data_IF_668983189727
#
_entry.id   IF_668983189727
#
_cell.length_a   1.000
_cell.length_b   1.000
_cell.length_c   1.000
_cell.angle_alpha   90.00
_cell.angle_beta   90.00
_cell.angle_gamma   90.00
#
_symmetry.space_group_name_H-M   'P 1'
#
loop_
_entity.id
_entity.type
_entity.pdbx_description
1 polymer ?
#
# COMPACT_ATOMS: atom_id res chain seq x y z
N UNK A 1 0.30 -44.66 70.52
CA UNK A 1 -0.86 -42.98 69.70
C UNK A 1 -1.07 -42.16 70.65
N UNK A 2 -0.80 -41.18 70.82
CA UNK A 2 -0.66 -39.95 71.84
C UNK A 2 -1.09 -38.73 71.02
N UNK A 3 -1.46 -38.01 71.19
CA UNK A 3 -2.33 -36.89 70.60
C UNK A 3 -1.87 -35.44 71.17
N UNK A 4 -1.37 -34.31 71.56
CA UNK A 4 -2.04 -33.32 70.35
C UNK A 4 -0.82 -31.95 70.07
N UNK A 5 -1.44 -31.10 68.85
CA UNK A 5 -0.96 -29.77 68.37
C UNK A 5 0.58 -29.11 68.13
N UNK A 6 -0.17 -27.87 67.87
CA UNK A 6 0.84 -26.69 67.53
C UNK A 6 2.52 -26.73 67.28
N UNK A 7 1.79 -25.97 66.11
CA UNK A 7 2.78 -24.76 65.14
C UNK A 7 4.14 -24.96 65.75
N UNK A 8 5.57 -24.83 65.18
CA UNK A 8 7.05 -23.99 65.37
C UNK A 8 7.79 -24.49 64.87
N UNK A 9 8.08 -23.76 63.82
CA UNK A 9 9.33 -22.59 63.85
C UNK A 9 10.37 -23.23 62.45
N UNK A 10 10.35 -23.04 61.64
CA UNK A 10 11.84 -22.73 60.79
C UNK A 10 11.67 -21.57 60.08
N UNK A 11 12.34 -21.26 60.45
CA UNK A 11 13.11 -19.69 59.91
C UNK A 11 14.20 -19.81 58.73
N UNK A 12 13.76 -19.27 57.67
CA UNK A 12 14.75 -19.54 56.54
C UNK A 12 14.95 -17.65 56.70
N UNK A 13 15.77 -17.43 56.81
CA UNK A 13 16.30 -15.89 56.70
C UNK A 13 16.48 -15.36 54.77
N UNK A 14 15.74 -14.98 54.40
CA UNK A 14 15.92 -14.26 52.96
C UNK A 14 16.43 -13.13 53.48
N UNK A 15 17.71 -12.51 53.42
CA UNK A 15 18.39 -11.01 53.03
C UNK A 15 17.76 -10.87 51.37
N UNK A 16 16.91 -9.96 51.31
CA UNK A 16 16.63 -9.58 49.74
C UNK A 16 17.61 -8.28 49.82
N UNK A 17 18.11 -8.84 48.95
CA UNK A 17 19.64 -7.59 48.29
C UNK A 17 18.39 -6.52 47.50
N UNK A 18 17.86 -5.35 47.56
CA UNK A 18 17.29 -4.68 46.47
C UNK A 18 18.70 -3.96 45.99
N UNK A 19 18.59 -4.50 44.65
CA UNK A 19 19.29 -3.37 43.88
C UNK A 19 18.14 -2.42 43.46
N UNK A 20 18.64 -1.34 43.60
CA UNK A 20 18.05 -0.25 43.12
C UNK A 20 17.56 -0.35 41.32
N UNK A 21 16.62 -0.77 41.03
CA UNK A 21 16.21 -0.47 40.11
C UNK A 21 16.42 0.89 39.18
N UNK A 22 17.32 1.00 38.69
CA UNK A 22 17.97 2.88 38.35
C UNK A 22 16.80 3.11 36.85
N UNK A 23 15.48 3.11 36.88
CA UNK A 23 14.55 3.64 36.14
C UNK A 23 15.43 4.22 34.71
N UNK A 24 15.74 3.90 34.22
CA UNK A 24 16.10 5.14 32.86
C UNK A 24 15.45 5.64 32.60
N UNK A 25 15.49 6.72 32.38
CA UNK A 25 14.83 7.69 31.83
C UNK A 25 14.17 7.43 30.61
N UNK A 26 12.95 7.50 30.95
CA UNK A 26 11.96 7.42 29.85
C UNK A 26 12.32 9.41 29.17
N UNK A 27 12.40 8.67 27.34
CA UNK A 27 12.19 9.49 26.53
C UNK A 27 11.23 10.48 26.73
N UNK A 28 11.53 11.98 27.09
CA UNK A 28 10.80 13.15 27.26
C UNK A 28 9.96 12.99 26.19
N UNK A 29 8.36 13.31 26.95
CA UNK A 29 7.28 12.99 25.27
C UNK A 29 7.03 14.23 25.06
N UNK A 30 7.76 15.41 24.63
CA UNK A 30 7.68 16.32 24.27
C UNK A 30 8.86 16.90 23.31
N UNK A 31 9.19 15.91 22.55
CA UNK A 31 10.02 15.54 21.00
C UNK A 31 9.58 14.23 19.96
N UNK A 32 8.07 13.89 20.21
CA UNK A 32 8.07 12.97 18.58
C UNK A 32 7.55 13.75 17.71
N UNK A 33 9.07 14.13 16.63
CA UNK A 33 8.13 14.67 15.99
C UNK A 33 7.45 13.61 15.13
N UNK A 34 6.17 14.10 14.41
CA UNK A 34 5.09 12.98 13.60
C UNK A 34 6.39 13.00 12.37
N UNK A 35 6.77 11.73 12.15
CA UNK A 35 7.50 11.59 10.46
C UNK A 35 6.93 11.78 9.34
N UNK A 36 6.84 13.28 9.03
CA UNK A 36 6.47 13.67 7.31
C UNK A 36 6.65 12.34 6.23
N UNK A 37 5.74 12.25 5.29
CA UNK A 37 6.29 11.10 4.37
C UNK A 37 7.29 11.95 3.24
N UNK A 38 8.17 11.21 2.52
CA UNK A 38 9.27 11.62 1.98
C UNK A 38 9.22 10.73 0.73
N UNK A 39 9.64 11.41 -0.29
CA UNK A 39 9.59 10.64 -1.47
C UNK A 39 11.42 9.89 -1.34
N UNK A 40 11.02 8.66 -1.95
CA UNK A 40 11.82 7.54 -2.52
C UNK A 40 12.25 7.89 -3.74
N UNK A 41 13.58 7.91 -3.74
CA UNK A 41 14.90 8.93 -5.13
C UNK A 41 14.35 9.67 -5.74
N UNK A 42 14.29 10.71 -5.22
CA UNK A 42 13.85 11.89 -5.92
C UNK A 42 14.21 12.21 -7.14
N UNK A 43 13.75 12.37 -8.46
CA UNK A 43 14.40 12.24 -9.67
C UNK A 43 15.12 11.11 -10.32
N UNK A 44 14.60 9.93 -9.78
CA UNK A 44 15.32 9.18 -10.07
C UNK A 44 14.32 7.71 -10.10
N UNK A 45 13.77 7.43 -9.14
CA UNK A 45 12.28 6.13 -8.87
C UNK A 45 10.97 7.20 -9.01
N UNK A 46 11.05 8.46 -8.17
CA UNK A 46 9.93 9.20 -8.01
C UNK A 46 10.25 10.52 -9.15
N UNK A 47 10.04 10.40 -10.49
CA UNK A 47 9.91 11.10 -11.66
C UNK A 47 8.23 11.69 -11.65
N UNK A 48 8.54 12.75 -13.10
CA UNK A 48 7.63 13.47 -13.82
C UNK A 48 6.51 12.00 -14.67
N UNK A 49 6.94 11.01 -14.67
CA UNK A 49 6.55 9.99 -15.28
C UNK A 49 5.42 9.59 -14.06
N UNK A 50 4.65 8.60 -14.38
CA UNK A 50 3.00 8.19 -13.41
C UNK A 50 4.03 6.94 -12.86
N UNK A 51 4.53 6.71 -11.57
CA UNK A 51 4.80 5.84 -10.90
C UNK A 51 4.37 5.11 -9.68
N UNK A 52 4.20 3.99 -9.58
CA UNK A 52 3.13 2.93 -8.33
C UNK A 52 3.93 1.79 -7.79
N UNK A 53 3.32 1.44 -6.68
CA UNK A 53 4.05 0.01 -6.02
C UNK A 53 5.06 0.53 -5.01
N UNK A 54 6.35 -0.33 -5.39
CA UNK A 54 7.49 0.07 -4.75
C UNK A 54 8.27 -1.39 -3.60
N UNK A 55 7.73 -2.66 -4.16
CA UNK A 55 8.63 -3.97 -3.46
C UNK A 55 9.93 -3.63 -3.33
N UNK A 56 10.50 -3.56 -2.28
CA UNK A 56 12.02 -3.81 -1.56
C UNK A 56 12.25 -5.28 -1.40
N UNK A 57 13.62 -5.64 -1.81
CA UNK A 57 14.30 -7.03 -1.56
C UNK A 57 14.74 -7.10 -0.34
N UNK A 58 14.56 -8.14 0.02
CA UNK A 58 15.14 -8.75 1.65
C UNK A 58 16.31 -7.86 2.11
N UNK A 59 17.46 -7.66 1.31
CA UNK A 59 18.73 -7.49 1.44
C UNK A 59 18.90 -5.23 1.60
N UNK A 60 17.24 -4.69 1.11
CA UNK A 60 17.36 -3.57 1.24
C UNK A 60 17.55 -3.01 -0.38
N UNK A 61 18.44 -3.22 -1.36
CA UNK A 61 19.38 -3.23 -2.22
C UNK A 61 18.11 -2.90 -3.83
N UNK A 62 17.35 -3.24 -4.16
CA UNK A 62 16.67 -3.10 -5.49
C UNK A 62 15.23 -3.21 -4.95
N UNK A 63 14.84 -1.97 -5.70
CA UNK A 63 13.00 -2.08 -5.81
C UNK A 63 12.24 -2.50 -6.94
N UNK A 64 11.52 -3.11 -6.65
CA UNK A 64 10.51 -3.01 -7.97
C UNK A 64 9.52 -2.35 -8.07
N UNK A 65 8.95 -1.49 -9.69
CA UNK A 65 7.83 -0.69 -9.14
C UNK A 65 7.31 -0.61 -10.71
N UNK A 66 6.13 -0.20 -10.44
CA UNK A 66 5.48 0.13 -11.99
C UNK A 66 5.71 1.79 -12.33
N UNK A 67 6.04 1.76 -13.98
CA UNK A 67 5.57 3.13 -14.70
C UNK A 67 4.60 2.91 -16.00
N UNK A 68 3.54 4.01 -15.63
CA UNK A 68 2.91 4.12 -16.95
C UNK A 68 3.08 4.86 -17.94
N UNK A 69 2.77 4.55 -19.40
CA UNK A 69 3.28 5.08 -20.69
C UNK A 69 2.48 4.83 -21.79
N UNK A 70 1.49 6.02 -22.36
CA UNK A 70 0.83 7.28 -21.56
C UNK A 70 -0.05 6.39 -19.98
N UNK A 71 -0.75 7.21 -19.01
CA UNK A 71 -1.29 6.86 -17.92
C UNK A 71 -2.57 5.86 -18.51
N UNK A 72 -2.77 4.77 -17.48
CA UNK A 72 -3.51 3.14 -18.01
C UNK A 72 -3.32 2.98 -19.35
N UNK A 73 -2.47 3.31 -19.86
CA UNK A 73 -2.36 2.37 -21.16
C UNK A 73 -1.47 1.26 -21.44
N UNK A 74 -0.43 1.30 -20.61
CA UNK A 74 0.68 0.32 -20.76
C UNK A 74 1.34 0.31 -19.41
N UNK A 75 1.68 -0.72 -18.58
CA UNK A 75 1.79 -1.22 -17.17
C UNK A 75 3.41 -1.66 -17.48
N UNK A 76 4.64 -1.09 -17.02
CA UNK A 76 5.58 -1.75 -17.03
C UNK A 76 6.25 -1.71 -15.77
N UNK A 77 6.70 -2.90 -15.56
CA UNK A 77 7.44 -3.24 -14.27
C UNK A 77 9.16 -3.10 -14.65
N UNK A 78 9.31 -1.74 -13.83
CA UNK A 78 11.28 -1.53 -13.58
C UNK A 78 11.58 -2.01 -12.14
N UNK A 79 12.99 -2.08 -12.32
CA UNK A 79 13.65 -2.01 -10.90
C UNK A 79 14.71 -1.49 -11.15
N UNK A 80 14.96 -0.76 -9.99
CA UNK A 80 15.99 -0.25 -9.45
C UNK A 80 16.96 -0.10 -8.56
N UNK A 81 18.56 -0.29 -8.48
CA UNK A 81 19.69 -0.96 -7.58
C UNK A 81 19.97 0.53 -6.78
N UNK A 82 19.97 0.19 -5.75
CA UNK A 82 20.68 0.96 -4.38
C UNK A 82 21.54 1.22 -4.23
N UNK A 83 22.99 1.69 -4.83
CA UNK A 83 24.64 1.88 -4.61
C UNK A 83 25.60 3.06 -4.24
N UNK A 84 25.70 2.90 -3.42
CA UNK A 84 26.88 4.04 -3.16
C UNK A 84 25.86 4.91 -2.24
N UNK A 85 24.82 4.89 -1.91
CA UNK A 85 24.23 5.66 -0.84
C UNK A 85 22.88 5.79 -1.32
N UNK A 86 22.60 5.60 -2.96
CA UNK A 86 21.64 6.47 -4.27
C UNK A 86 21.38 5.11 -5.14
N UNK A 87 20.00 5.44 -5.37
CA UNK A 87 19.29 4.53 -6.72
C UNK A 87 19.63 4.94 -7.60
N UNK A 88 19.97 3.58 -8.62
CA UNK A 88 20.46 4.24 -10.00
C UNK A 88 19.27 3.97 -11.42
N UNK A 89 19.48 4.76 -12.26
CA UNK A 89 18.90 4.80 -13.19
C UNK A 89 17.66 3.63 -13.53
N UNK A 90 16.34 3.73 -13.28
CA UNK A 90 15.48 2.06 -13.77
C UNK A 90 15.68 1.40 -14.78
N UNK A 91 15.46 0.35 -14.92
CA UNK A 91 15.69 -0.05 -16.08
C UNK A 91 14.40 -1.40 -15.92
N UNK A 92 13.56 -1.50 -17.11
CA UNK A 92 12.09 -2.35 -17.73
C UNK A 92 12.80 -4.10 -17.38
N UNK A 93 12.05 -4.65 -16.38
CA UNK A 93 12.33 -6.02 -16.50
C UNK A 93 12.00 -6.39 -17.83
N UNK A 94 12.89 -8.06 -17.57
CA UNK A 94 13.22 -8.43 -19.19
C UNK A 94 11.95 -9.46 -19.44
N UNK A 95 11.03 -9.45 -19.01
CA UNK A 95 9.86 -10.35 -18.94
C UNK A 95 8.46 -9.09 -19.22
N UNK A 96 8.85 -7.97 -19.01
CA UNK A 96 7.78 -6.60 -19.04
C UNK A 96 7.92 -6.13 -20.28
N UNK A 97 6.47 -4.97 -20.16
CA UNK A 97 6.50 -4.46 -21.63
C UNK A 97 5.78 -4.77 -22.70
N UNK A 98 5.46 -6.34 -23.10
CA UNK A 98 4.54 -6.75 -24.36
C UNK A 98 3.33 -6.69 -23.53
N UNK A 99 2.82 -6.76 -22.78
CA UNK A 99 2.00 -7.12 -21.69
C UNK A 99 1.72 -5.94 -20.71
N UNK A 100 0.14 -5.76 -20.28
CA UNK A 100 0.09 -4.93 -19.04
C UNK A 100 0.63 -5.41 -17.88
N UNK A 101 1.72 -5.46 -17.08
CA UNK A 101 2.41 -6.06 -15.68
C UNK A 101 1.88 -4.84 -15.22
N UNK A 102 1.63 -5.06 -14.10
CA UNK A 102 1.27 -4.45 -12.76
C UNK A 102 1.66 -5.09 -11.38
N UNK A 103 1.84 -3.92 -10.32
CA UNK A 103 1.32 -4.42 -8.69
C UNK A 103 2.84 -5.93 -8.43
N UNK A 104 4.34 -5.37 -8.56
CA UNK A 104 5.14 -6.14 -8.72
C UNK A 104 5.43 -6.56 -6.51
N UNK A 105 4.92 -8.08 -6.23
CA UNK A 105 5.13 -7.94 -4.91
C UNK A 105 6.09 -9.18 -4.67
N UNK A 106 6.81 -9.21 -3.83
CA UNK A 106 8.13 -10.10 -3.26
C UNK A 106 7.50 -10.90 -2.18
N UNK A 107 8.23 -11.98 -2.54
CA UNK A 107 7.56 -12.78 -1.51
C UNK A 107 8.75 -12.83 -0.63
N UNK A 108 8.06 -13.22 1.25
CA UNK A 108 8.87 -12.60 2.23
C UNK A 108 10.53 -13.16 1.95
N UNK A 109 10.68 -13.81 1.26
CA UNK A 109 12.22 -14.38 1.19
C UNK A 109 13.18 -14.23 -0.03
N UNK A 110 11.97 -13.23 -0.82
CA UNK A 110 13.06 -12.16 -2.21
C UNK A 110 13.21 -13.28 -3.49
N UNK A 111 12.64 -14.09 -3.49
CA UNK A 111 12.82 -15.56 -4.43
C UNK A 111 11.98 -15.68 -5.47
N UNK A 112 10.89 -14.88 -5.26
CA UNK A 112 9.27 -15.09 -5.84
C UNK A 112 8.96 -13.90 -6.16
N UNK A 113 8.76 -13.24 -7.63
CA UNK A 113 8.10 -11.73 -8.19
C UNK A 113 7.16 -11.78 -8.40
N UNK A 114 5.85 -11.89 -7.52
CA UNK A 114 4.35 -11.98 -8.13
C UNK A 114 4.06 -10.54 -8.48
N UNK A 115 3.04 -10.76 -9.61
CA UNK A 115 2.25 -9.53 -10.49
C UNK A 115 0.77 -9.24 -10.75
N UNK A 116 -0.17 -8.77 -11.60
CA UNK A 116 -0.61 -8.67 -12.41
C UNK A 116 -0.67 -8.65 -13.34
N UNK A 117 -0.76 -9.38 -14.59
CA UNK A 117 -0.64 -9.46 -15.91
C UNK A 117 -1.60 -9.82 -17.01
N UNK A 118 -2.05 -8.85 -17.84
CA UNK A 118 -2.92 -9.49 -19.04
C UNK A 118 -2.69 -10.64 -20.10
N UNK A 119 -1.40 -10.75 -20.02
CA UNK A 119 -0.92 -12.19 -20.22
C UNK A 119 -1.77 -13.34 -21.34
N UNK A 120 -1.70 -13.29 -22.49
CA UNK A 120 -2.69 -14.28 -22.59
C UNK A 120 -2.54 -16.17 -21.64
N UNK A 121 -3.97 -16.50 -21.38
CA UNK A 121 -3.53 -17.66 -20.43
C UNK A 121 -3.86 -18.63 -21.55
N UNK A 122 -3.23 -19.98 -21.72
CA UNK A 122 -3.15 -21.28 -22.72
C UNK A 122 -3.59 -20.56 -24.16
N UNK A 123 -2.75 -19.27 -24.42
CA UNK A 123 -2.48 -18.78 -25.96
C UNK A 123 -3.94 -17.64 -26.02
N UNK A 124 -5.01 -17.50 -24.77
CA UNK A 124 -5.91 -16.54 -25.21
C UNK A 124 -5.80 -15.59 -24.07
N UNK A 125 -6.04 -14.48 -25.31
CA UNK A 125 -6.31 -13.34 -24.81
C UNK A 125 -7.64 -13.06 -23.77
N UNK A 126 -7.76 -12.77 -22.36
CA UNK A 126 -9.03 -12.60 -22.35
C UNK A 126 -9.58 -11.76 -21.61
N UNK A 127 -8.51 -10.64 -21.85
CA UNK A 127 -8.63 -8.92 -21.82
C UNK A 127 -8.92 -8.36 -20.16
N UNK A 128 -8.36 -9.17 -18.93
CA UNK A 128 -8.66 -8.81 -17.86
C UNK A 128 -7.06 -9.83 -16.88
N UNK A 129 -6.75 -8.89 -15.64
CA UNK A 129 -5.73 -9.45 -14.88
C UNK A 129 -5.31 -10.87 -14.03
N UNK A 130 -4.60 -11.56 -14.35
CA UNK A 130 -4.18 -12.78 -13.35
C UNK A 130 -3.17 -12.30 -12.76
N UNK A 131 -2.59 -13.66 -11.61
CA UNK A 131 -1.68 -13.66 -11.18
C UNK A 131 -0.33 -14.21 -11.77
N UNK A 132 0.41 -13.80 -11.96
CA UNK A 132 1.75 -14.30 -12.48
C UNK A 132 2.75 -14.02 -11.38
N UNK A 133 3.93 -15.21 -11.92
CA UNK A 133 5.42 -15.46 -10.80
C UNK A 133 6.39 -15.61 -11.70
N UNK A 134 7.53 -15.06 -11.28
CA UNK A 134 8.89 -15.06 -11.88
C UNK A 134 9.61 -15.71 -10.30
N UNK A 135 10.55 -16.72 -10.80
CA UNK A 135 11.13 -17.10 -9.82
C UNK A 135 12.84 -16.65 -9.70
N UNK A 136 13.57 -15.91 -8.69
CA UNK A 136 14.96 -15.87 -8.98
C UNK A 136 15.93 -16.46 -9.17
N UNK A 137 16.86 -16.51 -10.12
CA UNK A 137 17.60 -17.33 -10.55
C UNK A 137 18.94 -16.89 -10.50
N UNK A 138 19.70 -17.63 -10.55
CA UNK A 138 21.46 -17.06 -10.84
C UNK A 138 22.24 -16.30 -11.79
N UNK A 139 20.98 -16.33 -12.87
CA UNK A 139 20.62 -15.05 -13.99
C UNK A 139 19.91 -13.81 -14.24
N UNK A 140 19.33 -13.81 -13.19
CA UNK A 140 17.94 -12.72 -13.22
C UNK A 140 16.77 -13.44 -12.55
N UNK A 141 15.61 -13.22 -13.38
CA UNK A 141 14.52 -13.73 -13.07
C UNK A 141 13.82 -14.52 -13.94
N UNK A 142 13.39 -15.52 -13.84
CA UNK A 142 12.60 -16.68 -15.08
C UNK A 142 11.93 -15.88 -15.59
N UNK A 143 11.39 -16.68 -16.46
CA UNK A 143 9.91 -16.54 -17.44
C UNK A 143 8.86 -16.69 -16.92
N UNK A 144 8.35 -15.89 -16.69
CA UNK A 144 6.88 -15.52 -15.61
C UNK A 144 5.81 -16.77 -16.33
N UNK A 145 5.46 -17.43 -14.71
CA UNK A 145 4.67 -18.39 -15.16
C UNK A 145 2.86 -17.89 -13.87
N UNK A 146 2.14 -18.26 -15.05
CA UNK A 146 0.62 -18.07 -14.47
C UNK A 146 0.39 -19.23 -12.70
N UNK A 147 0.19 -18.34 -11.78
CA UNK A 147 -0.30 -19.10 -10.59
C UNK A 147 -1.26 -20.54 -10.42
N UNK A 148 -0.70 -21.59 -10.05
CA UNK A 148 -1.17 -22.43 -10.43
C UNK A 148 -2.27 -22.75 -9.18
N UNK A 149 -3.61 -23.53 -9.62
CA UNK A 149 -4.83 -23.81 -8.52
C UNK A 149 -5.90 -22.54 -9.10
N UNK A 150 -6.79 -22.56 -7.74
CA UNK A 150 -8.05 -21.98 -7.79
C UNK A 150 -7.95 -20.48 -7.49
N UNK A 151 -6.42 -19.71 -7.55
CA UNK A 151 -6.16 -18.59 -7.64
C UNK A 151 -7.12 -17.53 -8.86
N UNK A 152 -6.81 -18.26 -10.01
CA UNK A 152 -6.76 -17.13 -11.26
C UNK A 152 -8.03 -17.41 -11.48
N UNK A 153 -9.36 -16.38 -11.83
CA UNK A 153 -10.79 -17.07 -12.11
C UNK A 153 -11.21 -16.21 -12.84
N UNK A 154 -12.66 -15.79 -13.19
CA UNK A 154 -12.66 -15.23 -14.54
C UNK A 154 -13.78 -13.79 -14.00
N UNK A 155 -12.94 -13.81 -12.95
CA UNK A 155 -12.41 -11.90 -12.85
C UNK A 155 -11.05 -11.66 -12.92
N UNK A 156 -11.06 -10.36 -12.47
CA UNK A 156 -9.50 -9.71 -12.99
C UNK A 156 -8.69 -9.99 -11.32
N UNK A 157 -7.77 -10.58 -10.88
CA UNK A 157 -7.04 -10.99 -10.14
C UNK A 157 -5.62 -10.18 -9.86
N UNK A 158 -5.56 -8.94 -8.88
CA UNK A 158 -4.41 -8.11 -8.96
C UNK A 158 -4.17 -8.27 -7.46
N UNK A 159 -2.92 -7.62 -7.43
CA UNK A 159 -1.73 -7.00 -6.17
C UNK A 159 -2.00 -8.49 -4.79
N UNK A 160 -0.94 -9.70 -5.35
CA UNK A 160 -0.53 -10.94 -5.04
C UNK A 160 0.43 -10.51 -4.35
N UNK A 161 -0.36 -10.89 -2.89
CA UNK A 161 1.02 -10.93 -1.74
C UNK A 161 1.02 -12.11 -0.47
N UNK A 162 2.40 -12.66 -0.28
CA UNK A 162 2.51 -13.47 0.23
C UNK A 162 2.82 -13.59 2.00
N UNK A 163 1.95 -14.84 2.21
CA UNK A 163 2.60 -14.72 4.07
C UNK A 163 3.79 -15.78 4.04
N UNK A 164 4.61 -16.13 5.20
CA UNK A 164 5.82 -17.23 5.34
C UNK A 164 5.27 -18.60 5.24
N UNK A 165 3.65 -18.72 5.90
CA UNK A 165 3.51 -20.22 5.57
C UNK A 165 2.70 -20.39 4.23
N UNK A 166 3.24 -19.59 3.42
CA UNK A 166 2.55 -19.67 1.89
C UNK A 166 1.62 -19.15 1.55
N UNK A 167 0.50 -18.96 2.57
CA UNK A 167 -0.88 -18.43 2.54
C UNK A 167 -0.76 -17.09 1.44
N UNK A 168 -1.88 -17.05 0.39
CA UNK A 168 -1.93 -15.75 -0.53
C UNK A 168 -2.79 -14.88 -0.73
N UNK A 169 -2.57 -13.77 -0.13
CA UNK A 169 -3.85 -12.66 0.07
C UNK A 169 -3.45 -11.50 -1.63
N UNK A 170 -4.76 -11.75 -1.80
CA UNK A 170 -4.90 -11.16 -3.45
C UNK A 170 -6.36 -10.22 -3.26
N UNK A 171 -6.23 -8.72 -4.41
CA UNK A 171 -7.88 -8.57 -4.45
C UNK A 171 -8.54 -9.38 -5.61
N UNK A 172 -9.87 -9.08 -6.25
CA UNK A 172 -10.42 -9.68 -7.14
C UNK A 172 -11.58 -9.39 -7.21
N UNK A 173 -12.45 -8.84 -8.51
CA UNK A 173 -13.76 -9.35 -8.84
C UNK A 173 -14.65 -10.09 -8.95
N UNK A 174 -13.76 -11.14 -8.64
CA UNK A 174 -14.78 -12.82 -8.91
C UNK A 174 -15.94 -12.46 -8.46
N UNK A 175 -16.73 -12.06 -7.52
CA UNK A 175 -18.00 -12.72 -6.91
C UNK A 175 -18.82 -10.99 -7.78
N UNK A 176 -18.45 -10.10 -7.49
CA UNK A 176 -19.23 -9.16 -7.79
C UNK A 176 -18.53 -7.65 -8.99
N UNK A 177 -18.44 -8.41 -10.34
CA UNK A 177 -18.16 -7.53 -11.30
C UNK A 177 -17.90 -6.02 -11.39
N UNK A 178 -16.60 -5.57 -10.99
CA UNK A 178 -16.06 -4.34 -11.06
C UNK A 178 -16.28 -3.71 -9.29
N UNK A 179 -17.01 -4.58 -8.25
CA UNK A 179 -16.30 -4.29 -7.13
C UNK A 179 -15.29 -5.25 -6.27
N UNK A 180 -14.17 -5.04 -5.93
CA UNK A 180 -12.98 -5.58 -5.86
C UNK A 180 -12.85 -5.93 -4.18
N UNK A 181 -12.80 -6.82 -3.82
CA UNK A 181 -12.75 -7.44 -2.71
C UNK A 181 -11.37 -8.06 -2.36
N UNK A 182 -10.89 -8.86 -0.87
CA UNK A 182 -9.97 -9.14 -0.56
C UNK A 182 -10.47 -10.54 -0.48
N UNK A 183 -9.29 -11.62 -1.02
CA UNK A 183 -9.14 -12.82 -0.97
C UNK A 183 -7.88 -13.60 -0.32
N UNK A 184 -7.83 -14.75 0.61
CA UNK A 184 -7.09 -15.54 0.97
C UNK A 184 -7.28 -16.64 -0.11
N UNK A 185 -5.82 -17.32 -0.21
CA UNK A 185 -5.66 -18.91 -0.88
C UNK A 185 -5.04 -19.28 0.38
N UNK A 186 -5.02 -20.63 0.90
CA UNK A 186 -4.60 -21.36 1.49
C UNK A 186 -3.47 -22.09 0.91
N UNK A 187 -2.60 -22.33 1.26
CA UNK A 187 -1.47 -23.08 0.49
C UNK A 187 -1.60 -24.14 1.81
N UNK A 188 -1.64 -25.52 1.13
CA UNK A 188 -1.68 -27.03 1.95
C UNK A 188 -1.19 -27.82 0.99
N UNK A 189 -0.55 -28.95 1.82
CA UNK A 189 0.61 -29.81 1.14
C UNK A 189 0.91 -29.30 -0.54
N UNK A 190 1.95 -27.70 -0.65
CA UNK A 190 1.60 -27.57 -1.58
C UNK A 190 0.72 -27.14 -3.03
N UNK A 191 -0.15 -27.14 -2.49
CA UNK A 191 -1.19 -26.63 -3.17
C UNK A 191 -2.13 -25.28 -2.69
N UNK A 192 -2.58 -24.57 -3.52
CA UNK A 192 -3.46 -23.65 -3.21
C UNK A 192 -4.63 -24.01 -3.15
N UNK A 193 -5.75 -23.44 -1.92
CA UNK A 193 -6.95 -23.91 -1.87
C UNK A 193 -7.47 -23.20 -2.38
N UNK A 194 -9.29 -22.90 -2.79
CA UNK A 194 -10.15 -22.52 -3.28
C UNK A 194 -10.30 -21.13 -2.14
N UNK A 195 -10.48 -19.68 -3.33
CA UNK A 195 -10.20 -18.13 -2.68
C UNK A 195 -11.39 -18.39 -1.48
N UNK A 196 -10.52 -17.88 -0.29
CA UNK A 196 -12.01 -17.64 0.62
C UNK A 196 -12.28 -16.36 0.60
N UNK A 197 -13.63 -15.51 0.57
CA UNK A 197 -13.54 -14.19 1.07
C UNK A 197 -13.19 -13.58 2.41
N UNK A 198 -12.21 -12.68 2.86
CA UNK A 198 -11.97 -12.65 3.70
C UNK A 198 -13.40 -12.14 5.10
N UNK A 199 -14.54 -12.01 5.00
CA UNK A 199 -15.82 -11.41 4.92
C UNK A 199 -16.10 -10.27 5.47
N UNK A 200 -17.21 -9.85 6.06
CA UNK A 200 -17.63 -8.63 6.12
C UNK A 200 -16.79 -7.40 7.22
N UNK A 201 -15.71 -8.28 7.68
CA UNK A 201 -15.38 -7.05 8.68
C UNK A 201 -14.52 -6.64 7.97
N UNK A 202 -14.34 -7.27 7.16
CA UNK A 202 -13.18 -6.39 5.52
C UNK A 202 -13.71 -5.94 4.58
N UNK A 203 -14.35 -6.62 3.68
CA UNK A 203 -15.01 -6.53 2.86
C UNK A 203 -16.44 -6.41 3.22
N UNK A 204 -17.49 -5.66 1.86
CA UNK A 204 -18.36 -5.16 2.48
C UNK A 204 -18.82 -4.55 1.03
N UNK A 205 -20.70 -4.10 0.76
CA UNK A 205 -21.02 -3.78 -0.15
C UNK A 205 -20.94 -2.27 0.07
N UNK A 206 -20.52 -1.66 -1.29
CA UNK A 206 -20.15 -0.54 -1.73
C UNK A 206 -18.76 -0.13 -1.15
N UNK A 207 -18.26 -1.14 -0.53
CA UNK A 207 -16.47 -0.92 -0.43
C UNK A 207 -15.56 -1.19 -1.15
N UNK A 208 -14.78 -0.49 -1.84
CA UNK A 208 -13.55 -1.52 -2.45
C UNK A 208 -12.30 -1.24 -1.71
N UNK A 209 -12.20 -2.82 -1.79
CA UNK A 209 -10.70 -2.80 -1.16
C UNK A 209 -9.55 -3.47 -1.87
N UNK A 210 -8.96 -2.92 -2.36
CA UNK A 210 -7.85 -2.79 -2.94
C UNK A 210 -6.53 -3.12 -2.60
N UNK A 211 -5.30 -4.03 -3.47
CA UNK A 211 -3.92 -3.63 -3.04
C UNK A 211 -3.84 -4.12 -1.94
N UNK A 212 -4.03 -5.34 -0.94
CA UNK A 212 -4.01 -6.03 0.24
C UNK A 212 -2.61 -6.48 0.39
N UNK A 213 -1.61 -5.41 1.14
CA UNK A 213 -0.47 -6.76 1.58
C UNK A 213 -0.87 -6.80 3.23
N UNK A 214 -0.20 -8.46 3.06
CA UNK A 214 -0.73 -9.67 3.99
C UNK A 214 1.14 -8.78 5.03
N UNK A 215 1.34 -9.14 6.17
CA UNK A 215 2.54 -8.97 6.77
C UNK A 215 2.86 -10.62 7.34
N UNK A 216 4.26 -11.28 6.53
CA UNK A 216 4.78 -12.46 6.96
C UNK A 216 4.20 -13.08 7.48
N UNK A 217 3.97 -12.86 9.07
CA UNK A 217 3.48 -13.39 10.29
C UNK A 217 1.47 -13.35 10.11
N UNK A 218 0.99 -13.01 9.16
CA UNK A 218 -0.04 -13.21 8.98
C UNK A 218 -1.00 -11.90 10.20
N UNK A 219 0.04 -11.31 11.18
CA UNK A 219 -0.74 -10.58 11.99
C UNK A 219 -1.10 -8.69 11.54
N UNK A 220 -1.25 -8.17 10.51
CA UNK A 220 -1.65 -7.29 9.73
C UNK A 220 -2.27 -7.38 8.28
N UNK A 221 -2.81 -6.77 8.11
CA UNK A 221 -2.85 -6.20 6.65
C UNK A 221 -2.56 -4.71 6.38
N UNK A 222 -2.78 -4.26 5.34
CA UNK A 222 -2.37 -3.34 4.71
C UNK A 222 -3.29 -2.91 3.78
N UNK A 223 -4.11 -2.43 3.40
CA UNK A 223 -5.71 -2.38 2.54
C UNK A 223 -5.53 -0.77 1.99
N UNK A 224 -5.68 -0.56 0.48
CA UNK A 224 -5.62 0.50 -0.15
C UNK A 224 -8.02 0.66 -0.03
N UNK A 225 -8.01 1.64 -0.21
CA UNK A 225 -9.96 1.52 -0.06
C UNK A 225 -10.43 2.77 -0.31
N UNK A 226 -11.49 2.51 -1.23
CA UNK A 226 -13.09 3.32 -1.53
C UNK A 226 -13.48 2.73 -0.50
N UNK A 227 -14.63 4.03 -0.40
CA UNK A 227 -16.31 3.92 0.37
C UNK A 227 -16.60 3.54 2.12
N UNK A 228 -14.98 3.27 2.37
CA UNK A 228 -14.65 3.24 4.01
C UNK A 228 -14.89 4.50 4.48
N UNK A 229 -15.53 4.53 6.06
CA UNK A 229 -16.28 5.70 6.70
C UNK A 229 -15.51 6.15 8.05
N UNK A 230 -14.78 6.48 8.56
CA UNK A 230 -14.38 8.05 8.07
C UNK A 230 -13.27 7.57 7.20
N UNK A 231 -13.01 8.74 6.11
CA UNK A 231 -11.78 8.66 5.16
C UNK A 231 -11.50 10.57 4.79
N UNK A 232 -10.48 10.27 4.13
CA UNK A 232 -9.93 12.01 3.74
C UNK A 232 -10.47 12.12 2.48
N UNK A 233 -10.08 11.27 1.89
CA UNK A 233 -10.41 10.96 -0.29
C UNK A 233 -10.86 10.56 -0.67
N UNK A 234 -10.05 9.59 -1.89
CA UNK A 234 -10.45 8.98 -2.68
C UNK A 234 -10.29 7.80 -2.13
N UNK A 235 -9.42 6.83 -2.09
CA UNK A 235 -8.92 6.09 -1.49
C UNK A 235 -7.64 6.15 -0.05
N UNK A 236 -8.18 5.46 0.31
CA UNK A 236 -7.39 5.77 1.76
C UNK A 236 -6.44 4.36 2.27
N UNK A 237 -5.59 4.72 2.72
CA UNK A 237 -4.52 3.67 3.44
C UNK A 237 -5.25 3.05 4.68
N UNK A 238 -5.54 1.74 5.26
CA UNK A 238 -6.49 1.41 6.50
C UNK A 238 -5.30 -0.06 6.82
N UNK A 239 -5.90 -0.22 7.73
CA UNK A 239 -4.80 -1.59 8.42
C UNK A 239 -6.19 -2.37 9.45
N UNK A 240 -6.19 -3.77 9.44
CA UNK A 240 -6.59 -4.91 9.49
C UNK A 240 -5.58 -5.54 10.94
N UNK A 241 -6.18 -5.98 11.60
CA UNK A 241 -5.14 -7.14 12.67
C UNK A 241 -6.03 -8.33 12.52
N UNK A 242 -4.86 -9.48 12.90
CA UNK A 242 -5.32 -10.57 12.73
C UNK A 242 -5.50 -11.00 14.35
N UNK A 243 -6.93 -11.12 14.80
CA UNK A 243 -6.98 -11.69 16.55
C UNK A 243 -7.52 -13.16 16.10
N UNK A 244 -6.81 -13.92 16.10
CA UNK A 244 -6.72 -15.48 16.14
C UNK A 244 -7.29 -16.51 15.09
N UNK A 245 -7.32 -15.87 14.01
CA UNK A 245 -7.62 -16.46 12.38
C UNK A 245 -9.15 -15.10 12.50
N UNK A 246 -9.21 -14.17 12.86
CA UNK A 246 -10.56 -13.25 12.67
C UNK A 246 -10.12 -12.00 12.54
N UNK A 247 -9.63 -11.22 11.11
CA UNK A 247 -9.54 -9.71 10.74
C UNK A 247 -10.59 -8.73 11.39
N UNK A 248 -9.93 -7.62 11.91
CA UNK A 248 -10.79 -6.89 12.28
C UNK A 248 -10.95 -5.86 11.58
N UNK A 249 -11.85 -4.98 11.94
CA UNK A 249 -12.62 -3.58 10.83
C UNK A 249 -11.46 -2.90 10.49
N UNK A 250 -11.02 -2.43 9.33
CA UNK A 250 -9.91 -1.81 9.55
C UNK A 250 -10.09 -0.13 9.57
N UNK A 251 -8.71 -0.08 10.34
CA UNK A 251 -8.57 1.09 11.06
C UNK A 251 -8.09 2.13 10.25
N UNK A 252 -8.37 3.35 9.94
CA UNK A 252 -7.87 4.34 9.18
C UNK A 252 -6.17 4.62 9.85
N UNK A 253 -5.23 4.97 8.50
CA UNK A 253 -3.61 5.26 9.06
C UNK A 253 -3.68 7.04 9.09
N UNK A 254 -4.72 7.74 9.25
CA UNK A 254 -5.12 8.51 9.74
C UNK A 254 -4.38 10.12 8.63
N UNK A 255 -4.69 11.21 8.90
CA UNK A 255 -4.45 12.38 8.23
C UNK A 255 -2.45 12.68 7.69
N UNK A 256 -1.62 12.25 8.28
CA UNK A 256 -0.60 11.84 8.17
C UNK A 256 -0.11 11.27 6.90
N UNK A 257 -0.37 10.22 6.53
CA UNK A 257 -0.54 9.00 5.17
C UNK A 257 -1.30 9.49 4.15
N UNK A 258 -2.77 9.51 4.76
CA UNK A 258 -4.48 9.58 3.68
C UNK A 258 -4.68 11.23 3.98
N UNK A 259 -4.64 11.36 2.56
CA UNK A 259 -4.91 13.44 2.62
C UNK A 259 -6.27 13.05 1.25
N UNK A 260 -6.71 14.45 1.01
CA UNK A 260 -7.81 13.80 -0.06
C UNK A 260 -7.42 13.73 -1.13
N UNK A 261 -6.29 13.39 -1.77
CA UNK A 261 -5.96 12.75 -2.81
C UNK A 261 -5.92 11.30 -2.86
N UNK A 262 -5.97 10.19 -3.79
CA UNK A 262 -5.40 8.54 -3.94
C UNK A 262 -4.55 8.37 -3.05
N UNK A 263 -4.36 7.43 -1.67
CA UNK A 263 -3.64 6.89 -1.05
C UNK A 263 -3.54 5.38 -1.86
N UNK A 264 -2.69 4.18 -1.74
CA UNK A 264 -2.32 2.97 -2.36
C UNK A 264 -1.48 2.57 -2.73
N UNK A 265 -1.28 1.18 -2.79
CA UNK A 265 -0.26 0.31 -2.92
C UNK A 265 0.91 -0.03 -1.73
N UNK A 266 0.27 -0.15 -1.05
CA UNK A 266 0.93 -0.12 0.69
C UNK A 266 2.16 -1.39 0.43
N UNK A 267 3.34 -1.34 0.93
CA UNK A 267 4.69 -1.63 1.21
C UNK A 267 5.15 -1.80 2.39
N UNK A 268 5.63 -3.13 3.18
CA UNK A 268 6.76 -2.76 4.45
C UNK A 268 8.04 -2.62 3.45
N UNK A 269 8.88 -1.77 4.58
CA UNK A 269 10.68 -1.99 4.05
C UNK A 269 10.88 -3.43 4.70
N UNK A 270 12.46 -3.83 4.11
CA UNK A 270 11.99 -5.23 4.60
C UNK A 270 13.06 -5.31 6.05
N UNK A 271 13.17 -4.21 6.90
CA UNK A 271 13.22 -4.15 8.22
C UNK A 271 12.05 -3.45 9.43
N UNK A 272 11.42 -3.63 8.76
CA UNK A 272 9.67 -3.00 8.92
C UNK A 272 9.37 -1.82 9.68
N UNK A 273 10.46 -0.80 9.14
CA UNK A 273 10.48 0.72 9.88
C UNK A 273 9.81 1.07 9.23
N UNK A 274 9.17 0.70 7.60
CA UNK A 274 8.97 2.17 6.52
C UNK A 274 7.84 1.87 6.14
N UNK A 275 6.12 1.94 6.23
CA UNK A 275 5.13 2.28 4.89
C UNK A 275 5.82 2.86 4.04
N UNK A 276 5.83 2.26 2.82
CA UNK A 276 6.46 2.61 1.31
C UNK A 276 4.77 2.38 0.72
N UNK A 277 4.55 3.62 -0.13
CA UNK A 277 3.22 3.39 -0.61
C UNK A 277 3.35 4.55 -1.70
N UNK A 278 2.06 5.12 -2.43
CA UNK A 278 1.91 5.86 -3.59
C UNK A 278 0.68 6.64 -3.00
N UNK A 279 1.26 8.18 -3.72
CA UNK A 279 -0.03 8.97 -3.29
C UNK A 279 -0.07 9.83 -4.38
N UNK A 280 -1.17 10.07 -4.73
CA UNK A 280 -1.33 10.76 -6.07
C UNK A 280 -2.12 12.51 -5.75
N UNK A 281 -1.00 12.96 -4.49
CA UNK A 281 -1.44 14.24 -4.32
C UNK A 281 -0.77 15.27 -5.03
N UNK A 282 -1.21 15.37 -6.09
CA UNK A 282 -0.52 16.29 -6.55
C UNK A 282 -0.52 17.87 -6.65
N UNK A 283 -0.53 18.95 -7.18
CA UNK A 283 -0.47 19.97 -6.79
C UNK A 283 -1.73 20.95 -6.11
N UNK A 284 -1.55 21.22 -5.16
CA UNK A 284 -2.60 21.75 -4.63
C UNK A 284 -2.82 23.50 -5.43
N UNK A 285 -4.24 23.71 -5.30
CA UNK A 285 -4.25 25.08 -5.57
C UNK A 285 -3.81 25.99 -4.77
N UNK A 286 -2.97 26.67 -5.40
CA UNK A 286 -2.61 28.32 -4.47
C UNK A 286 -3.15 29.26 -4.94
N UNK A 287 -3.26 30.06 -4.07
CA UNK A 287 -4.01 31.72 -4.43
C UNK A 287 -2.58 32.76 -4.81
N UNK A 288 -2.86 33.21 -6.27
CA UNK A 288 -1.27 33.64 -6.51
C UNK A 288 -1.92 35.63 -6.73
N UNK A 289 -0.93 35.91 -6.71
CA UNK A 289 -0.99 37.25 -7.01
C UNK A 289 -0.07 37.76 -7.95
N UNK A 290 0.14 36.87 -8.69
CA UNK A 290 0.67 37.33 -10.18
C UNK A 290 0.68 36.16 -11.20
N UNK A 291 0.62 36.75 -12.12
CA UNK A 291 0.66 35.36 -13.32
C UNK A 291 1.55 34.47 -13.71
N UNK A 292 1.68 33.44 -14.31
CA UNK A 292 2.81 32.83 -14.38
C UNK A 292 3.46 33.16 -15.59
N UNK A 293 5.27 33.01 -15.65
CA UNK A 293 5.88 33.77 -17.22
C UNK A 293 5.50 32.01 -17.96
N UNK A 294 5.89 32.06 -18.93
CA UNK A 294 5.93 30.90 -19.43
C UNK A 294 7.10 29.76 -19.35
N UNK A 295 7.66 30.19 -18.50
CA UNK A 295 9.35 29.92 -18.15
C UNK A 295 8.70 29.14 -16.99
N UNK A 296 7.62 29.12 -16.21
CA UNK A 296 7.64 28.81 -14.49
C UNK A 296 6.22 27.94 -14.64
N UNK A 297 5.60 28.24 -15.96
CA UNK A 297 4.10 27.20 -16.45
C UNK A 297 4.97 26.36 -16.75
N UNK A 298 5.77 26.32 -17.44
CA UNK A 298 7.00 25.09 -17.76
C UNK A 298 7.58 24.20 -16.75
N UNK A 299 8.24 24.83 -16.28
CA UNK A 299 8.89 24.03 -15.07
C UNK A 299 7.70 23.74 -13.90
N UNK A 300 6.56 24.19 -13.97
CA UNK A 300 5.66 23.73 -12.68
C UNK A 300 4.99 22.36 -13.69
N UNK A 301 4.56 22.68 -14.93
CA UNK A 301 3.86 21.13 -15.95
C UNK A 301 5.36 20.16 -15.73
N UNK A 302 6.07 20.17 -15.59
CA UNK A 302 6.94 19.17 -15.72
C UNK A 302 7.78 18.56 -14.47
N UNK A 303 7.14 19.00 -13.23
CA UNK A 303 7.34 19.00 -11.93
C UNK A 303 7.34 17.66 -11.42
N UNK A 304 7.82 17.08 -10.14
CA UNK A 304 7.34 15.91 -9.27
C UNK A 304 6.43 15.78 -8.91
N UNK A 305 5.62 16.49 -8.88
CA UNK A 305 3.86 16.66 -8.40
C UNK A 305 2.97 16.72 -9.67
N UNK A 306 3.51 16.86 -10.37
CA UNK A 306 3.05 17.73 -11.90
C UNK A 306 3.21 16.85 -12.87
N UNK A 307 3.55 15.50 -12.72
CA UNK A 307 3.68 14.38 -13.97
C UNK A 307 2.57 14.08 -14.90
N UNK A 308 2.76 14.05 -16.02
CA UNK A 308 2.29 14.49 -17.03
C UNK A 308 0.32 14.01 -16.92
N UNK A 309 -0.13 14.81 -16.62
CA UNK A 309 -1.31 14.78 -16.60
C UNK A 309 -2.41 14.60 -17.71
N UNK A 310 -2.61 12.97 -18.04
CA UNK A 310 -3.39 13.00 -19.13
C UNK A 310 -5.00 13.19 -18.29
N UNK A 311 -5.45 14.12 -19.03
CA UNK A 311 -6.75 14.60 -19.14
C UNK A 311 -7.62 14.01 -17.69
N UNK A 312 -7.80 14.10 -16.36
CA UNK A 312 -8.71 14.22 -15.13
C UNK A 312 -7.95 13.63 -14.23
N UNK A 313 -6.82 12.89 -14.25
CA UNK A 313 -6.00 12.11 -13.08
C UNK A 313 -5.10 13.00 -12.87
N UNK A 314 -4.61 12.75 -11.68
CA UNK A 314 -3.63 13.49 -10.71
C UNK A 314 -2.44 12.52 -11.13
N UNK A 315 -0.80 13.09 -10.89
CA UNK A 315 0.23 12.31 -10.86
C UNK A 315 0.80 11.57 -9.94
N UNK A 316 0.75 10.18 -9.76
CA UNK A 316 1.25 8.95 -8.30
C UNK A 316 2.55 9.63 -7.94
N UNK A 317 3.06 9.64 -7.03
CA UNK A 317 4.44 9.48 -6.33
C UNK A 317 4.61 9.09 -5.34
N UNK A 318 5.56 7.77 -5.06
CA UNK A 318 6.19 7.55 -4.04
C UNK A 318 6.33 8.04 -2.67
N UNK A 319 5.93 7.55 -1.37
CA UNK A 319 6.17 8.13 -0.22
C UNK A 319 6.32 6.76 1.28
N UNK A 320 7.46 7.48 1.38
CA UNK A 320 7.60 6.92 2.55
C UNK A 320 7.44 7.27 4.05
N UNK A 321 6.85 6.33 5.17
CA UNK A 321 6.75 6.74 6.57
C UNK A 321 6.94 5.75 7.59
N UNK A 322 7.32 6.17 8.76
CA UNK A 322 7.55 5.49 10.30
C UNK A 322 5.72 4.63 10.32
N UNK A 323 5.76 3.73 10.47
CA UNK A 323 4.48 3.32 10.52
C UNK A 323 4.36 2.88 12.14
N UNK A 324 5.57 3.31 12.96
CA UNK A 324 4.80 3.00 14.43
C UNK A 324 4.65 4.07 15.04
N UNK A 325 4.48 5.39 14.60
CA UNK A 325 4.23 6.86 14.95
C UNK A 325 2.47 6.84 14.43
N UNK A 326 2.26 5.90 14.00
CA UNK A 326 0.66 5.76 13.22
C UNK A 326 -0.44 5.30 14.07
N UNK A 327 0.15 4.31 14.84
CA UNK A 327 -1.04 3.41 15.27
C UNK A 327 -0.92 3.37 16.60
N UNK A 328 -0.63 4.90 17.32
CA UNK A 328 -0.45 4.71 19.11
C UNK A 328 -1.58 5.49 19.45
N UNK A 329 -2.43 6.11 18.82
CA UNK A 329 -3.54 7.10 18.69
C UNK A 329 -4.52 6.21 19.85
N UNK A 330 -4.53 5.25 20.32
CA UNK A 330 -5.36 4.20 20.96
C UNK A 330 -5.54 3.76 22.58
N UNK A 331 -4.30 4.03 23.16
CA UNK A 331 -4.71 3.28 24.39
C UNK A 331 -4.09 4.42 25.58
N UNK A 332 -4.80 4.72 26.83
CA UNK A 332 -4.29 5.51 27.44
C UNK A 332 -2.93 3.88 28.68
N UNK A 333 -2.24 4.83 29.42
CA UNK A 333 -1.33 4.43 30.25
C UNK A 333 -2.19 2.87 31.37
N UNK A 334 -2.99 2.79 30.87
CA UNK A 334 -4.04 1.65 32.14
C UNK A 334 -4.41 0.60 31.20
N UNK A 335 -4.31 0.79 29.75
CA UNK A 335 -4.47 -0.39 28.71
C UNK A 335 -5.84 -0.61 28.37
N UNK A 336 -6.51 0.60 28.83
CA UNK A 336 -8.20 0.55 28.30
C UNK A 336 -8.65 1.58 26.96
N UNK A 337 -9.27 1.14 26.22
CA UNK A 337 -9.74 1.71 25.23
C UNK A 337 -10.29 3.99 26.03
N UNK A 338 -9.06 4.21 24.84
CA UNK A 338 -9.80 6.08 25.30
C UNK A 338 -11.06 6.40 24.54
N UNK A 339 -12.03 7.27 25.23
CA UNK A 339 -12.79 7.84 25.35
C UNK A 339 -12.51 9.10 23.92
N UNK A 340 -12.95 9.03 22.96
CA UNK A 340 -13.28 9.99 21.70
C UNK A 340 -13.01 11.29 22.81
N UNK A 341 -11.53 12.30 23.22
CA UNK A 341 -11.21 13.75 23.44
C UNK A 341 -12.22 14.47 22.84
N UNK A 342 -13.06 15.29 22.54
CA UNK A 342 -14.04 16.45 22.18
C UNK A 342 -13.07 17.00 21.20
N UNK A 343 -13.16 16.91 19.89
CA UNK A 343 -12.32 18.09 19.40
C UNK A 343 -13.50 19.87 19.24
N UNK A 344 -12.49 20.68 19.97
CA UNK A 344 -13.65 22.09 19.81
C UNK A 344 -14.03 22.18 18.48
N UNK A 345 -15.01 22.70 18.17
CA UNK A 345 -15.97 22.94 16.88
C UNK A 345 -15.46 23.86 16.39
N UNK A 346 -15.05 23.83 14.86
CA UNK A 346 -14.68 24.92 14.21
C UNK A 346 -15.92 25.11 13.28
N UNK A 347 -16.12 26.49 12.88
CA UNK A 347 -17.63 26.85 12.30
C UNK A 347 -17.66 26.73 11.05
N UNK A 348 -17.89 25.86 10.12
CA UNK A 348 -18.48 25.77 8.63
C UNK A 348 -19.57 24.79 8.56
N UNK A 349 -21.07 25.34 8.65
CA UNK A 349 -22.28 24.19 7.75
C UNK A 349 -22.03 24.53 6.85
N UNK A 350 -21.67 23.69 5.84
CA UNK A 350 -21.90 23.39 4.68
C UNK A 350 -23.27 22.55 4.30
N UNK A 351 -24.86 23.45 3.66
CA UNK A 351 -25.73 23.15 3.42
C UNK A 351 -25.65 23.08 1.83
N UNK A 352 -26.23 21.86 0.88
CA UNK A 352 -26.89 22.49 -0.55
C UNK A 352 -25.78 21.79 -1.19
N UNK A 353 -26.55 20.19 -1.89
CA UNK A 353 -26.80 19.50 -2.54
C UNK A 353 -26.71 20.74 -3.93
N UNK A 354 -26.16 20.26 -5.50
CA UNK A 354 -26.99 19.89 -6.07
C UNK A 354 -27.22 19.11 -7.22
N UNK A 355 -28.11 18.43 -7.69
CA UNK A 355 -28.01 17.76 -9.00
C UNK A 355 -27.39 18.74 -10.42
N UNK A 356 -27.12 17.71 -11.03
CA UNK A 356 -26.97 17.96 -12.47
C UNK A 356 -26.23 16.98 -13.50
N UNK A 357 -26.84 16.60 -14.36
CA UNK A 357 -26.97 15.29 -15.60
C UNK A 357 -25.44 16.07 -16.58
N UNK A 358 -24.88 15.22 -16.85
CA UNK A 358 -23.98 15.30 -18.01
C UNK A 358 -24.50 14.68 -19.70
N UNK A 359 -24.66 15.59 -20.13
CA UNK A 359 -24.85 15.66 -21.59
C UNK A 359 -23.40 15.98 -22.57
N UNK A 360 -23.46 14.99 -23.32
CA UNK A 360 -21.80 14.63 -24.19
C UNK A 360 -21.71 15.45 -24.91
N UNK A 361 -20.41 15.65 -25.30
CA UNK A 361 -20.08 16.24 -26.57
C UNK A 361 -18.67 16.12 -26.61
N UNK A 362 -17.76 15.37 -27.98
CA UNK A 362 -16.37 15.65 -28.22
C UNK A 362 -16.03 17.22 -28.73
N UNK A 363 -14.39 16.97 -28.80
CA UNK A 363 -13.64 17.15 -29.69
C UNK A 363 -12.25 17.83 -29.04
N UNK A 364 -11.54 16.94 -30.18
CA UNK A 364 -9.94 17.35 -30.46
C UNK A 364 -9.19 18.20 -30.45
N UNK A 365 -8.31 18.68 -29.91
CA UNK A 365 -7.22 19.54 -31.23
C UNK A 365 -5.97 19.17 -30.42
N UNK A 366 -5.61 19.11 -32.06
CA UNK A 366 -3.97 18.84 -32.50
C UNK A 366 -3.87 20.39 -33.49
N UNK A 367 -2.73 20.64 -32.89
CA UNK A 367 -2.96 21.93 -34.41
C UNK A 367 -1.33 21.20 -35.04
N UNK A 368 -1.29 21.33 -36.02
CA UNK A 368 -0.51 21.32 -37.22
C UNK A 368 -1.23 21.93 -38.83
N UNK A 369 -0.26 22.56 -39.04
CA UNK A 369 -0.87 23.43 -40.35
C UNK A 369 -0.04 22.82 -41.82
N UNK A 370 -0.76 22.53 -42.75
CA UNK A 370 -0.21 21.72 -44.31
C UNK A 370 -1.06 22.92 -44.96
N UNK A 371 0.34 23.56 -45.82
CA UNK A 371 -0.16 24.38 -46.89
C UNK A 371 0.07 23.47 -48.35
N UNK A 372 -0.93 24.23 -49.24
CA UNK A 372 -1.35 22.83 -50.17
C UNK A 372 -1.68 24.40 -51.36
N UNK A 373 -0.92 24.00 -52.78
CA UNK A 373 -0.75 24.29 -54.20
C UNK A 373 -2.21 25.84 -54.34
#
# INVERSE_FOLDING_TARGET
>A
MKIPSEYLSLAAIYISFLIPVHAQPQPDASTVTTPKPEMIGEGIISTPDDEFGGSITPDGKTIYYDITVPAHYLYVMCESHFVDGKWQKPEVLPFSGLYRDSDPVLSPDGKTLMFASDRPRNGKDEHRFSIWAATRTGHGWSDPKLMDGPINSAGSEIFASLANDGNLYFTSDRNNKGQVDIFRSRLVDGKYQAAEDLGPNVNGEGIWSLEALIAPDESYLLIGSFGRQPGFGNSDLYISYNENGVWTKPKNLGPVINTAAREYSPRISPDGKWLIYTSEQGMQTEKRDQPFTSEEFSKRANGLLDGHPTLGEDPSTFCIADPRCLIDQGRNKNGQPGAPQDCPDLPFRLEGQPDRKFIGRRLRQCCGFVKVP
#
